data_IF_775892662490
#
_entry.id   IF_775892662490
#
_cell.length_a   1.000
_cell.length_b   1.000
_cell.length_c   1.000
_cell.angle_alpha   90.00
_cell.angle_beta   90.00
_cell.angle_gamma   90.00
#
_symmetry.space_group_name_H-M   'P 1'
#
loop_
_entity.id
_entity.type
_entity.pdbx_description
1 polymer ?
#
# COMPACT_ATOMS: atom_id res chain seq x y z
N UNK A 1 -30.12 21.39 -2.49
CA UNK A 1 -30.59 19.55 -2.84
C UNK A 1 -29.99 18.56 -2.16
N UNK A 2 -30.18 17.76 -0.65
CA UNK A 2 -29.33 16.93 -0.38
C UNK A 2 -30.00 15.80 -0.63
N UNK A 3 -29.32 15.03 -2.19
CA UNK A 3 -29.10 13.60 -3.01
C UNK A 3 -28.69 12.80 -1.65
N UNK A 4 -29.42 12.01 -1.50
CA UNK A 4 -29.24 10.52 -0.23
C UNK A 4 -28.78 9.67 -1.32
N UNK A 5 -27.83 9.42 -1.36
CA UNK A 5 -27.11 8.31 -2.29
C UNK A 5 -26.75 7.39 -1.69
N UNK A 6 -27.54 6.08 -2.07
CA UNK A 6 -27.47 4.75 -1.12
C UNK A 6 -26.59 4.34 -0.85
N UNK A 7 -25.29 3.62 -0.78
CA UNK A 7 -24.26 2.72 -1.03
C UNK A 7 -24.44 1.29 -1.17
N UNK A 8 -24.55 0.69 -2.71
CA UNK A 8 -24.82 -0.84 -2.55
C UNK A 8 -23.73 -1.80 -3.41
N UNK A 9 -23.61 -3.11 -3.92
CA UNK A 9 -22.87 -3.40 -4.38
C UNK A 9 -22.11 -2.90 -5.90
N UNK A 10 -23.07 -2.68 -6.39
CA UNK A 10 -23.03 -1.72 -7.94
C UNK A 10 -22.04 -0.42 -7.44
N UNK A 11 -21.71 -0.33 -6.52
CA UNK A 11 -21.43 1.10 -6.61
C UNK A 11 -20.14 1.28 -6.58
N UNK A 12 -19.33 2.32 -7.24
CA UNK A 12 -18.23 2.51 -7.04
C UNK A 12 -17.25 3.57 -6.43
N UNK A 13 -16.62 3.64 -5.83
CA UNK A 13 -16.20 5.04 -4.69
C UNK A 13 -14.36 5.17 -4.87
N UNK A 14 -14.90 6.29 -5.01
CA UNK A 14 -13.32 6.95 -5.27
C UNK A 14 -12.89 7.36 -4.15
N UNK A 15 -11.72 6.77 -3.37
CA UNK A 15 -11.19 7.52 -2.66
C UNK A 15 -9.75 8.30 -2.55
N UNK A 16 -9.53 9.29 -2.05
CA UNK A 16 -7.97 9.65 -1.75
C UNK A 16 -7.73 9.37 -0.36
N UNK A 17 -6.14 8.43 -0.71
CA UNK A 17 -5.43 8.20 0.42
C UNK A 17 -5.61 7.01 1.13
N UNK A 18 -6.47 6.21 0.17
CA UNK A 18 -7.17 5.28 0.86
C UNK A 18 -6.60 4.07 0.68
N UNK A 19 -5.12 3.79 0.30
CA UNK A 19 -4.01 2.55 0.46
C UNK A 19 -3.38 2.17 1.34
N UNK A 20 -3.38 3.41 2.87
CA UNK A 20 -2.63 3.22 3.51
C UNK A 20 -3.06 3.83 5.18
N UNK A 21 -3.19 3.77 6.10
CA UNK A 21 -3.18 4.26 7.02
C UNK A 21 -4.99 4.31 8.00
N UNK A 22 -5.75 4.94 8.68
CA UNK A 22 -6.81 5.27 9.16
C UNK A 22 -7.54 5.13 7.67
N UNK A 23 -7.69 5.82 6.82
CA UNK A 23 -8.35 5.87 5.37
C UNK A 23 -8.84 4.54 4.99
N UNK A 24 -7.69 3.52 4.36
CA UNK A 24 -7.36 2.34 4.30
C UNK A 24 -8.24 1.28 5.25
N UNK A 25 -8.36 1.55 6.59
CA UNK A 25 -9.00 0.94 7.54
C UNK A 25 -10.79 0.82 7.21
N UNK A 26 -10.94 2.40 7.64
CA UNK A 26 -12.24 2.32 6.61
C UNK A 26 -12.99 1.76 5.66
N UNK A 27 -11.68 1.87 4.34
CA UNK A 27 -12.14 1.43 3.28
C UNK A 27 -12.57 0.02 3.06
N UNK A 28 -11.67 -1.04 3.94
CA UNK A 28 -11.63 -1.97 4.17
C UNK A 28 -12.78 -2.39 4.53
N UNK A 29 -13.61 -1.29 5.84
CA UNK A 29 -14.72 -2.38 7.02
C UNK A 29 -15.96 -1.77 5.64
N UNK A 30 -15.89 -0.44 4.96
CA UNK A 30 -17.09 -0.43 3.97
C UNK A 30 -16.93 -1.68 2.66
N UNK A 31 -16.05 -1.94 2.37
CA UNK A 31 -15.92 -2.90 1.68
C UNK A 31 -16.54 -4.63 2.38
N UNK A 32 -16.34 -4.65 3.51
CA UNK A 32 -16.68 -5.73 3.81
C UNK A 32 -18.45 -5.70 4.56
N UNK A 33 -19.24 -4.49 4.61
CA UNK A 33 -20.53 -4.14 4.74
C UNK A 33 -20.87 -3.52 3.49
N UNK A 34 -20.53 -3.11 2.38
CA UNK A 34 -21.02 -2.78 1.09
C UNK A 34 -20.33 -3.90 -0.41
N UNK A 35 -19.33 -4.80 -0.23
CA UNK A 35 -18.87 -5.46 -1.39
C UNK A 35 -18.59 -4.33 -2.34
N UNK A 36 -18.91 -3.68 -2.67
CA UNK A 36 -18.46 -2.79 -3.76
C UNK A 36 -17.19 -2.10 -4.17
N UNK A 37 -17.61 -1.21 -5.38
CA UNK A 37 -15.57 -0.92 -6.23
C UNK A 37 -15.01 0.17 -5.17
N UNK A 38 -13.76 -0.15 -5.47
CA UNK A 38 -12.93 1.05 -4.72
C UNK A 38 -11.98 1.76 -5.73
N UNK A 39 -11.85 2.89 -5.77
CA UNK A 39 -10.68 3.39 -6.50
C UNK A 39 -9.83 4.22 -5.68
N UNK A 40 -8.58 3.60 -5.48
CA UNK A 40 -7.39 4.19 -4.47
C UNK A 40 -6.77 5.10 -4.88
N UNK A 41 -6.99 6.49 -4.96
CA UNK A 41 -5.97 7.48 -5.75
C UNK A 41 -4.86 8.09 -4.28
N UNK A 42 -3.64 7.57 -5.15
CA UNK A 42 -2.45 8.17 -3.95
C UNK A 42 -1.59 8.66 -5.13
N UNK A 43 -0.47 8.88 -4.28
CA UNK A 43 0.60 9.31 -4.84
C UNK A 43 2.06 8.00 -4.98
N UNK A 44 2.12 6.98 -4.41
CA UNK A 44 3.05 6.08 -4.36
C UNK A 44 2.67 4.82 -5.80
N UNK A 45 3.45 5.04 -6.72
CA UNK A 45 3.68 3.94 -7.67
C UNK A 45 3.56 2.49 -7.22
N UNK A 46 2.56 1.43 -7.70
CA UNK A 46 2.72 0.26 -7.53
C UNK A 46 3.11 -0.49 -8.58
N UNK A 47 3.17 -0.23 -9.57
CA UNK A 47 3.65 -0.64 -11.35
C UNK A 47 4.66 -1.72 -10.91
N UNK A 48 6.04 -1.20 -10.51
CA UNK A 48 6.88 -1.86 -10.31
C UNK A 48 7.17 -3.64 -9.38
N UNK A 49 7.77 -4.73 -9.87
CA UNK A 49 7.26 -5.79 -8.49
C UNK A 49 8.28 -5.17 -7.32
N UNK A 50 8.40 -6.06 -5.94
CA UNK A 50 9.10 -5.91 -5.16
C UNK A 50 10.20 -6.76 -5.66
N UNK A 51 11.17 -5.99 -5.12
CA UNK A 51 12.68 -6.45 -6.05
C UNK A 51 12.89 -7.95 -4.51
N UNK A 52 13.53 -8.87 -5.31
CA UNK A 52 13.58 -9.71 -4.53
C UNK A 52 14.92 -10.41 -3.27
N UNK A 53 15.76 -9.14 -3.36
CA UNK A 53 16.25 -9.03 -1.97
C UNK A 53 15.60 -8.51 -0.67
N UNK A 54 14.79 -7.93 -1.11
CA UNK A 54 13.44 -7.43 -0.05
C UNK A 54 12.21 -7.97 0.24
N UNK A 55 11.72 -9.30 -0.63
CA UNK A 55 10.61 -9.94 -0.30
C UNK A 55 11.21 -11.09 0.65
N UNK A 56 9.92 -11.69 1.54
CA UNK A 56 10.23 -12.31 2.72
C UNK A 56 10.82 -11.55 4.16
N UNK A 57 11.36 -10.20 4.05
CA UNK A 57 12.06 -9.64 5.12
C UNK A 57 10.71 -8.52 5.69
N UNK A 58 10.73 -9.04 6.65
CA UNK A 58 9.58 -8.52 7.31
C UNK A 58 10.27 -7.63 8.58
N UNK A 59 11.47 -8.09 8.70
CA UNK A 59 12.08 -7.01 9.95
C UNK A 59 12.88 -6.01 9.11
N UNK A 60 12.59 -4.63 9.97
CA UNK A 60 12.93 -3.50 10.18
C UNK A 60 14.72 -3.33 9.37
N UNK A 61 15.59 -3.94 10.65
CA UNK A 61 16.74 -4.40 11.19
C UNK A 61 17.64 -4.83 9.96
N UNK A 62 17.03 -6.02 9.35
CA UNK A 62 17.74 -6.74 8.51
C UNK A 62 17.02 -5.83 7.21
N UNK A 63 16.14 -5.92 6.88
CA UNK A 63 15.53 -5.30 5.92
C UNK A 63 16.54 -4.06 5.34
N UNK A 64 16.86 -2.91 6.51
CA UNK A 64 17.82 -1.75 6.23
C UNK A 64 19.15 -2.63 6.08
N UNK A 65 19.48 -3.29 6.49
CA UNK A 65 21.11 -4.35 6.26
C UNK A 65 21.07 -4.35 4.90
N UNK A 66 19.99 -5.18 4.31
CA UNK A 66 19.87 -5.48 2.94
C UNK A 66 19.75 -4.38 2.04
N UNK A 67 19.73 -3.05 2.25
CA UNK A 67 19.12 -2.00 1.40
C UNK A 67 21.03 -1.40 1.30
N UNK A 68 21.68 -1.28 2.64
CA UNK A 68 23.08 -1.08 2.60
C UNK A 68 23.59 -1.93 1.90
N UNK A 69 23.59 -2.83 1.60
CA UNK A 69 24.21 -3.92 0.69
C UNK A 69 23.79 -3.67 -0.73
N UNK A 70 22.50 -3.01 -0.95
CA UNK A 70 22.23 -2.82 -2.65
C UNK A 70 22.80 -2.08 -2.66
N UNK A 71 22.60 -0.56 -1.82
CA UNK A 71 23.38 0.41 -1.91
C UNK A 71 25.00 0.48 -2.31
N UNK A 72 25.91 -0.11 -1.36
CA UNK A 72 26.85 -0.52 -1.60
C UNK A 72 27.64 -1.18 -2.87
N UNK A 73 26.52 -2.23 -3.50
CA UNK A 73 26.42 -3.09 -4.77
C UNK A 73 26.80 -2.48 -5.80
N UNK A 74 25.79 -1.39 -5.86
CA UNK A 74 25.52 -0.29 -6.57
C UNK A 74 26.67 1.22 -6.80
N UNK A 75 28.04 1.24 -5.85
CA UNK A 75 28.18 1.75 -6.00
C UNK A 75 28.21 3.71 -4.95
N UNK A 76 26.93 3.47 -4.43
CA UNK A 76 26.36 4.35 -3.37
C UNK A 76 26.78 4.47 -2.02
N UNK A 77 26.95 5.11 -1.98
CA UNK A 77 27.33 5.43 -0.03
C UNK A 77 25.51 5.50 0.49
N UNK A 78 25.72 4.14 1.56
CA UNK A 78 24.62 3.57 2.17
C UNK A 78 24.22 4.86 3.18
N UNK A 79 23.76 6.27 3.06
CA UNK A 79 23.44 7.31 4.05
C UNK A 79 22.65 6.70 4.72
N UNK A 80 21.99 7.09 6.13
CA UNK A 80 20.78 6.69 6.72
C UNK A 80 19.32 7.31 6.08
N UNK A 81 19.68 8.85 5.51
CA UNK A 81 18.63 9.17 4.85
C UNK A 81 18.17 8.35 3.52
N UNK A 82 19.20 7.53 2.89
CA UNK A 82 18.77 6.79 1.55
C UNK A 82 18.60 5.34 1.72
N UNK A 83 18.92 5.26 2.54
CA UNK A 83 18.26 3.58 3.60
C UNK A 83 16.88 3.58 4.07
N UNK A 84 16.86 4.69 4.76
CA UNK A 84 15.32 5.30 5.06
C UNK A 84 14.49 5.74 4.02
N UNK A 85 14.51 6.09 3.23
CA UNK A 85 13.75 6.10 1.84
C UNK A 85 13.67 5.22 1.16
N UNK A 86 14.38 4.57 0.57
CA UNK A 86 14.19 3.40 0.08
C UNK A 86 13.02 2.21 0.87
N UNK A 87 13.59 1.99 2.49
CA UNK A 87 12.64 0.91 2.93
C UNK A 87 11.26 1.73 3.54
N UNK A 88 11.33 3.39 3.59
CA UNK A 88 9.38 3.71 3.36
C UNK A 88 8.80 3.84 2.19
N UNK A 89 10.01 3.38 0.94
CA UNK A 89 9.17 3.01 -0.42
C UNK A 89 8.68 1.58 -0.62
N UNK A 90 9.52 0.80 0.24
CA UNK A 90 8.92 -0.93 0.05
C UNK A 90 8.20 -1.14 1.21
N UNK A 91 7.90 -0.33 2.09
CA UNK A 91 7.27 -0.57 3.53
C UNK A 91 5.54 0.09 3.09
N UNK A 92 6.08 0.91 2.25
CA UNK A 92 4.23 1.88 1.78
C UNK A 92 3.64 0.38 1.29
N UNK A 93 4.59 0.18 -0.10
CA UNK A 93 4.43 -0.84 -1.02
C UNK A 93 3.26 -1.65 -0.94
N UNK A 94 4.13 -2.18 0.48
CA UNK A 94 3.34 -3.39 1.35
C UNK A 94 1.91 -2.90 1.78
N UNK A 95 2.02 -1.99 2.63
CA UNK A 95 1.09 -1.51 3.04
C UNK A 95 -0.10 -1.65 2.46
N UNK A 96 0.00 -0.57 0.99
CA UNK A 96 -0.82 -0.28 0.10
C UNK A 96 -1.17 -1.91 -0.92
N UNK A 97 -0.48 -2.82 -0.60
CA UNK A 97 -0.75 -4.08 -1.23
C UNK A 97 -1.64 -4.83 -0.22
N UNK A 98 -1.10 -4.66 0.70
CA UNK A 98 -1.98 -5.75 2.04
C UNK A 98 -3.21 -4.99 1.94
N UNK A 99 -3.57 -3.56 1.97
CA UNK A 99 -4.93 -3.15 1.83
C UNK A 99 -5.77 -3.89 0.71
N UNK A 100 -5.20 -3.46 -0.57
CA UNK A 100 -6.02 -3.82 -1.79
C UNK A 100 -6.41 -5.58 -1.38
N UNK A 101 -5.51 -6.31 -1.19
CA UNK A 101 -5.91 -7.74 -0.57
C UNK A 101 -7.06 -7.97 0.24
N UNK A 102 -6.89 -7.49 1.38
CA UNK A 102 -7.85 -6.85 2.58
C UNK A 102 -9.33 -6.90 1.90
N UNK A 103 -9.01 -5.52 0.50
CA UNK A 103 -10.20 -5.17 0.11
C UNK A 103 -11.26 -6.61 -0.49
N UNK A 104 -10.00 -7.39 -1.51
CA UNK A 104 -10.63 -8.05 -2.26
C UNK A 104 -11.21 -9.75 -1.22
N UNK A 105 -10.21 -9.68 -0.10
CA UNK A 105 -10.75 -10.72 0.68
C UNK A 105 -12.13 -11.04 0.78
N UNK A 106 -12.61 -9.31 2.03
CA UNK A 106 -13.59 -9.20 2.27
C UNK A 106 -14.79 -9.43 1.26
N UNK A 107 -14.59 -8.80 -0.15
CA UNK A 107 -15.34 -9.20 -0.67
C UNK A 107 -15.59 -8.27 -1.72
N UNK A 108 -15.04 -6.69 -1.29
CA UNK A 108 -14.71 -5.98 -2.20
C UNK A 108 -13.83 -5.82 -3.45
N UNK A 109 -14.05 -4.63 -4.33
CA UNK A 109 -12.53 -4.75 -5.58
C UNK A 109 -12.20 -3.28 -5.46
N UNK A 110 -10.41 -3.53 -5.75
CA UNK A 110 -9.96 -2.82 -5.63
C UNK A 110 -8.34 -2.66 -6.62
#
# INVERSE_FOLDING_TARGET
MNQHTTINSSSVVLVSGGGRGVTAQCVIKLAEQYRCKFILLGRSSIGDSEPEWAKNCFDESELKKRIMQVLIAQGEKPTPVKVQKLFKTISKRRDITNTISTIKQVGGEA
#
